data_IF_038403262443
#
_entry.id   IF_038403262443
#
_cell.length_a   1.000
_cell.length_b   1.000
_cell.length_c   1.000
_cell.angle_alpha   90.00
_cell.angle_beta   90.00
_cell.angle_gamma   90.00
#
_symmetry.space_group_name_H-M   'P 1'
#
loop_
_entity.id
_entity.type
_entity.pdbx_description
1 polymer ?
#
# COMPACT_ATOMS: atom_id res chain seq x y z
N UNK A 1 -19.80 5.80 38.72
CA UNK A 1 -20.29 6.41 37.51
C UNK A 1 -19.44 6.37 36.33
N UNK A 2 -19.42 4.58 35.62
CA UNK A 2 -17.83 4.75 35.14
C UNK A 2 -18.26 2.97 33.83
N UNK A 3 -19.77 3.00 33.98
CA UNK A 3 -20.00 1.95 32.64
C UNK A 3 -20.98 2.27 31.31
N UNK A 4 -21.21 3.92 31.19
CA UNK A 4 -22.06 4.44 30.67
C UNK A 4 -21.25 5.05 29.14
N UNK A 5 -19.74 4.69 29.25
CA UNK A 5 -18.87 5.63 28.13
C UNK A 5 -18.69 4.08 27.25
N UNK A 6 -18.53 2.95 27.62
CA UNK A 6 -18.05 1.68 27.00
C UNK A 6 -19.26 1.34 25.45
N UNK A 7 -20.24 1.83 26.25
CA UNK A 7 -21.75 0.64 25.09
C UNK A 7 -21.77 1.95 23.91
N UNK A 8 -21.52 3.24 24.13
CA UNK A 8 -21.31 4.40 23.33
C UNK A 8 -19.81 4.68 22.40
N UNK A 9 -18.70 3.69 23.00
CA UNK A 9 -17.52 3.09 22.06
C UNK A 9 -17.20 2.41 21.37
N UNK A 10 -18.00 1.43 21.28
CA UNK A 10 -18.25 -0.32 20.82
C UNK A 10 -19.38 0.22 19.66
N UNK A 11 -20.51 1.09 19.81
CA UNK A 11 -21.16 1.25 18.82
C UNK A 11 -20.77 2.32 18.07
N UNK A 12 -19.50 3.24 18.67
CA UNK A 12 -19.09 4.17 17.47
C UNK A 12 -18.21 3.79 16.83
N UNK A 13 -17.69 2.77 17.02
CA UNK A 13 -16.52 2.19 16.10
C UNK A 13 -17.42 1.17 14.93
N UNK A 14 -18.46 0.42 15.58
CA UNK A 14 -18.90 -0.50 14.83
C UNK A 14 -19.67 0.40 13.39
N UNK A 15 -20.33 1.55 14.07
CA UNK A 15 -20.85 3.17 12.76
C UNK A 15 -19.73 3.51 12.22
N UNK A 16 -18.40 3.58 13.03
CA UNK A 16 -17.07 4.12 12.24
C UNK A 16 -17.01 3.01 10.93
N UNK A 17 -17.40 1.97 11.43
CA UNK A 17 -17.06 0.87 9.48
C UNK A 17 -17.04 1.02 8.74
N UNK A 18 -18.48 1.84 9.01
CA UNK A 18 -19.66 2.36 7.82
C UNK A 18 -19.33 4.23 7.05
N UNK A 19 -18.37 4.57 7.75
CA UNK A 19 -18.33 6.01 7.58
C UNK A 19 -17.60 5.61 6.40
N UNK A 20 -17.96 6.48 5.43
CA UNK A 20 -16.91 6.90 3.48
C UNK A 20 -15.64 6.22 3.44
N UNK A 21 -14.96 7.10 4.56
CA UNK A 21 -13.29 7.16 4.48
C UNK A 21 -12.78 5.78 4.92
N UNK A 22 -14.06 5.21 5.91
CA UNK A 22 -12.98 3.97 6.24
C UNK A 22 -13.61 2.20 5.76
N UNK A 23 -14.69 2.45 5.12
CA UNK A 23 -15.73 1.86 3.44
C UNK A 23 -14.21 1.85 2.34
N UNK A 24 -14.01 2.99 1.87
CA UNK A 24 -12.98 3.29 1.16
C UNK A 24 -11.49 2.25 1.64
N UNK A 25 -11.19 2.81 2.30
CA UNK A 25 -9.88 1.95 2.98
C UNK A 25 -9.82 0.38 3.15
N UNK A 26 -11.05 -0.25 4.07
CA UNK A 26 -11.54 -1.15 3.96
C UNK A 26 -11.41 -2.42 2.04
N UNK A 27 -12.41 -1.42 1.49
CA UNK A 27 -12.46 -1.80 -0.21
C UNK A 27 -10.87 -1.61 -0.52
N UNK A 28 -10.22 -0.65 -0.75
CA UNK A 28 -8.78 -1.04 -1.17
C UNK A 28 -7.79 -1.61 -0.54
N UNK A 29 -7.99 -2.11 0.33
CA UNK A 29 -7.08 -3.28 1.28
C UNK A 29 -7.92 -4.53 1.03
N UNK A 30 -9.08 -5.05 1.00
CA UNK A 30 -9.31 -6.33 0.13
C UNK A 30 -9.22 -6.52 -1.11
N UNK A 31 -9.04 -5.91 -2.02
CA UNK A 31 -8.80 -5.28 -3.38
C UNK A 31 -7.13 -5.39 -3.26
N UNK A 32 -6.60 -5.01 -2.47
CA UNK A 32 -4.67 -4.62 -2.82
C UNK A 32 -4.73 -6.66 -2.14
N UNK A 33 -5.32 -6.83 -1.61
CA UNK A 33 -5.12 -8.74 -0.79
C UNK A 33 -5.84 -9.76 -1.91
N UNK A 34 -6.53 -9.59 -2.74
CA UNK A 34 -7.16 -10.09 -3.41
C UNK A 34 -6.40 -10.11 -5.27
N UNK A 35 -5.55 -9.01 -4.84
CA UNK A 35 -4.94 -8.79 -5.84
C UNK A 35 -3.12 -9.68 -5.98
N UNK A 36 -2.49 -10.01 -4.66
CA UNK A 36 -1.75 -10.64 -4.24
C UNK A 36 -2.29 -12.20 -4.80
N UNK A 37 -3.55 -12.79 -4.77
CA UNK A 37 -3.56 -13.58 -4.56
C UNK A 37 -3.74 -14.41 -6.33
N UNK A 38 -4.72 -13.50 -6.41
CA UNK A 38 -4.72 -13.12 -8.61
C UNK A 38 -2.77 -13.43 -9.14
N UNK A 39 -2.01 -12.76 -8.68
CA UNK A 39 -0.69 -12.47 -8.68
C UNK A 39 0.12 -13.99 -8.72
N UNK A 40 -0.24 -14.46 -7.50
CA UNK A 40 0.19 -15.87 -7.41
C UNK A 40 -0.17 -17.15 -8.35
N UNK A 41 -1.73 -16.54 -8.76
CA UNK A 41 -2.56 -17.87 -9.48
C UNK A 41 -2.00 -17.80 -11.33
N UNK A 42 -1.75 -16.55 -11.39
CA UNK A 42 -1.12 -16.25 -12.84
C UNK A 42 0.34 -16.31 -12.85
N UNK A 43 1.16 -16.84 -11.56
CA UNK A 43 2.77 -16.99 -11.73
C UNK A 43 2.51 -18.52 -12.21
N UNK A 44 1.67 -19.12 -10.98
CA UNK A 44 1.26 -20.93 -11.48
C UNK A 44 0.68 -21.29 -12.65
N UNK A 45 0.23 -20.51 -13.37
CA UNK A 45 -0.31 -21.02 -15.00
C UNK A 45 0.46 -20.87 -15.66
N UNK A 46 1.62 -19.96 -15.83
CA UNK A 46 2.58 -19.61 -16.81
C UNK A 46 3.84 -20.44 -16.13
N UNK A 47 3.71 -21.81 -15.82
CA UNK A 47 4.57 -22.42 -15.03
C UNK A 47 5.82 -22.99 -16.03
N UNK A 48 5.71 -22.67 -17.50
CA UNK A 48 6.95 -22.96 -18.68
C UNK A 48 8.04 -21.64 -18.12
N UNK A 49 7.84 -20.80 -17.81
CA UNK A 49 8.63 -19.48 -18.07
C UNK A 49 9.81 -19.06 -16.98
N UNK A 50 10.58 -18.18 -17.03
CA UNK A 50 11.23 -17.93 -16.23
C UNK A 50 10.72 -17.18 -15.30
N UNK A 51 11.21 -17.15 -13.51
CA UNK A 51 10.15 -16.53 -12.47
C UNK A 51 10.34 -15.14 -12.94
N UNK A 52 11.66 -14.34 -13.10
CA UNK A 52 12.12 -13.12 -13.17
C UNK A 52 10.96 -12.33 -14.86
N UNK A 53 11.05 -13.11 -15.50
CA UNK A 53 9.97 -12.72 -16.92
C UNK A 53 8.49 -12.30 -16.39
N UNK A 54 7.83 -13.80 -15.44
CA UNK A 54 6.43 -13.82 -15.00
C UNK A 54 6.65 -12.65 -13.78
N UNK A 55 7.09 -12.05 -13.44
CA UNK A 55 7.17 -11.15 -12.38
C UNK A 55 7.40 -9.64 -13.12
N UNK A 56 7.70 -9.55 -13.75
CA UNK A 56 8.16 -8.56 -14.94
C UNK A 56 6.97 -8.49 -16.35
N UNK A 57 6.15 -9.76 -16.20
CA UNK A 57 5.23 -9.20 -17.22
C UNK A 57 4.11 -9.22 -16.46
N UNK A 58 3.30 -9.48 -15.19
CA UNK A 58 2.51 -9.26 -13.74
C UNK A 58 2.94 -7.35 -13.91
N UNK A 59 4.19 -6.91 -13.39
CA UNK A 59 4.54 -5.36 -13.31
C UNK A 59 3.96 -4.81 -14.65
N UNK A 60 4.30 -5.25 -15.90
CA UNK A 60 4.12 -4.39 -16.90
C UNK A 60 2.86 -4.13 -17.22
N UNK A 61 1.96 -5.44 -16.84
CA UNK A 61 0.62 -5.18 -17.42
C UNK A 61 -0.37 -4.75 -16.05
N UNK A 62 -0.15 -4.54 -14.71
CA UNK A 62 -0.43 -4.06 -13.69
C UNK A 62 -0.35 -2.40 -13.78
N UNK A 63 0.90 -2.00 -14.24
CA UNK A 63 1.49 -0.53 -14.52
C UNK A 63 0.61 0.00 -15.21
N UNK A 64 0.80 -0.61 -16.79
CA UNK A 64 -0.06 -0.22 -18.19
C UNK A 64 -1.87 0.27 -17.35
N UNK A 65 -2.58 -0.86 -16.75
CA UNK A 65 -3.67 -0.96 -16.57
C UNK A 65 -3.84 0.14 -15.61
N UNK A 66 -2.90 0.47 -14.10
CA UNK A 66 -3.22 0.98 -13.29
C UNK A 66 -3.20 2.59 -13.74
N UNK A 67 -2.12 2.96 -14.84
CA UNK A 67 -1.43 4.28 -15.76
C UNK A 67 -3.03 4.61 -16.46
N UNK A 68 -3.72 3.72 -17.12
CA UNK A 68 -4.70 4.09 -18.35
C UNK A 68 -6.11 3.88 -17.00
N UNK A 69 -5.94 3.63 -16.13
CA UNK A 69 -7.30 3.48 -15.28
C UNK A 69 -7.12 5.07 -14.53
N UNK A 70 -6.13 5.53 -14.16
CA UNK A 70 -5.76 6.93 -13.74
C UNK A 70 -5.46 7.95 -14.36
N UNK A 71 -5.52 7.71 -16.05
CA UNK A 71 -5.15 8.62 -16.67
C UNK A 71 -6.30 9.00 -17.07
N UNK A 72 -7.58 7.79 -17.45
CA UNK A 72 -8.70 8.23 -17.42
C UNK A 72 -9.64 8.60 -16.31
N UNK A 73 -9.45 8.43 -15.37
CA UNK A 73 -10.45 8.87 -14.31
C UNK A 73 -9.38 10.54 -14.28
N UNK A 74 -8.13 10.98 -14.08
CA UNK A 74 -7.70 12.23 -14.69
C UNK A 74 -8.19 13.35 -15.28
N UNK A 75 -8.57 12.30 -16.24
CA UNK A 75 -9.51 13.35 -17.05
C UNK A 75 -10.89 13.56 -17.01
N UNK A 76 -11.76 12.67 -16.18
CA UNK A 76 -12.81 12.49 -16.62
C UNK A 76 -13.27 13.98 -15.32
N UNK A 77 -12.34 13.41 -14.10
CA UNK A 77 -12.88 13.93 -13.05
C UNK A 77 -12.22 15.08 -12.58
N UNK A 78 -10.93 15.62 -13.22
CA UNK A 78 -10.13 16.73 -13.12
C UNK A 78 -9.61 16.95 -13.96
N UNK A 79 -10.15 17.64 -15.24
CA UNK A 79 -9.90 18.23 -16.20
C UNK A 79 -8.57 19.34 -16.20
N UNK A 80 -7.53 19.38 -16.89
CA UNK A 80 -6.24 20.35 -16.56
C UNK A 80 -5.29 19.64 -15.26
N UNK A 81 -5.27 19.21 -14.81
CA UNK A 81 -4.19 17.74 -13.90
C UNK A 81 -3.23 17.57 -15.11
N UNK A 82 -3.26 16.77 -15.87
CA UNK A 82 -2.45 16.51 -16.63
C UNK A 82 -1.65 17.15 -17.18
N UNK A 83 -2.53 18.51 -18.03
CA UNK A 83 -1.84 19.86 -18.35
C UNK A 83 -0.68 20.35 -16.75
N UNK A 84 -1.29 20.11 -16.05
CA UNK A 84 -0.09 21.26 -14.91
C UNK A 84 0.84 20.14 -14.40
N UNK A 85 0.85 18.78 -14.87
CA UNK A 85 1.82 17.40 -14.47
C UNK A 85 2.84 17.88 -15.48
N UNK A 86 2.47 18.10 -16.78
CA UNK A 86 3.56 18.73 -18.14
C UNK A 86 4.33 20.07 -17.37
N UNK A 87 3.26 21.36 -16.90
CA UNK A 87 4.09 22.13 -16.82
C UNK A 87 4.93 22.20 -15.47
N UNK A 88 4.65 21.43 -14.27
CA UNK A 88 5.41 20.62 -13.43
C UNK A 88 6.16 19.58 -13.55
N UNK A 89 6.76 18.89 -15.00
CA UNK A 89 7.77 17.90 -15.04
C UNK A 89 8.63 17.79 -14.40
N UNK A 90 9.67 18.53 -13.84
CA UNK A 90 10.89 18.31 -13.09
C UNK A 90 10.64 17.90 -11.50
N UNK A 91 9.75 18.37 -10.69
CA UNK A 91 9.41 17.68 -9.98
C UNK A 91 8.35 16.22 -9.98
N UNK A 92 7.51 15.85 -11.03
CA UNK A 92 6.59 15.16 -11.30
C UNK A 92 7.97 13.84 -12.00
N UNK A 93 9.13 14.10 -13.05
CA UNK A 93 9.84 13.41 -13.12
C UNK A 93 11.14 12.65 -12.02
N UNK A 94 11.00 13.46 -10.51
CA UNK A 94 11.88 12.97 -9.91
C UNK A 94 11.03 11.78 -9.07
N UNK A 95 9.45 12.66 -8.67
CA UNK A 95 8.75 11.73 -8.03
C UNK A 95 8.30 9.99 -8.87
N UNK A 96 8.35 10.42 -10.28
CA UNK A 96 7.70 9.22 -10.94
C UNK A 96 9.42 8.42 -11.09
N UNK A 97 10.91 8.59 -11.07
CA UNK A 97 11.85 7.63 -11.19
C UNK A 97 11.75 7.18 -9.61
N UNK A 98 11.87 7.86 -8.65
CA UNK A 98 11.26 7.25 -7.94
C UNK A 98 10.44 6.14 -7.15
N UNK A 99 8.81 6.17 -7.87
CA UNK A 99 7.72 5.46 -8.19
C UNK A 99 8.27 4.20 -9.04
N UNK A 100 9.40 4.42 -9.98
CA UNK A 100 9.87 3.28 -10.70
C UNK A 100 10.55 2.17 -10.59
N UNK A 101 11.17 2.98 -9.27
CA UNK A 101 13.14 2.30 -8.61
C UNK A 101 11.80 1.47 -7.68
N UNK A 102 11.08 2.10 -6.64
CA UNK A 102 10.28 1.47 -6.01
C UNK A 102 9.28 0.08 -6.29
N UNK A 103 8.91 0.19 -7.65
CA UNK A 103 8.34 -0.93 -7.88
C UNK A 103 8.58 -2.04 -8.61
N UNK A 104 10.10 -1.49 -9.27
CA UNK A 104 11.00 -2.62 -9.47
C UNK A 104 11.83 -3.44 -8.41
N UNK A 105 11.67 -2.65 -7.12
CA UNK A 105 12.18 -3.03 -6.17
C UNK A 105 11.09 -4.08 -5.37
N UNK A 106 9.88 -3.60 -5.15
CA UNK A 106 8.75 -4.59 -4.89
C UNK A 106 8.75 -5.86 -5.91
N UNK A 107 8.32 -5.65 -6.95
CA UNK A 107 8.44 -7.13 -7.72
C UNK A 107 9.36 -8.35 -7.88
N UNK A 108 11.23 -7.29 -7.92
CA UNK A 108 12.33 -8.05 -7.60
C UNK A 108 11.71 -8.93 -6.30
N UNK A 109 11.18 -8.11 -5.42
CA UNK A 109 11.16 -9.18 -4.13
C UNK A 109 9.82 -10.31 -4.24
N UNK A 110 8.76 -9.77 -4.76
CA UNK A 110 8.18 -10.70 -5.49
C UNK A 110 8.66 -11.83 -6.18
N UNK A 111 9.59 -12.25 -6.98
CA UNK A 111 10.29 -13.07 -7.53
C UNK A 111 11.18 -13.90 -6.83
N UNK A 112 11.63 -13.44 -5.42
CA UNK A 112 12.59 -14.46 -4.77
C UNK A 112 11.83 -15.05 -3.99
N UNK A 113 10.75 -14.49 -2.67
CA UNK A 113 9.38 -14.63 -2.14
C UNK A 113 8.40 -14.92 -2.10
N UNK A 114 7.45 -15.21 -1.80
CA UNK A 114 6.25 -15.38 -1.68
C UNK A 114 5.71 -14.01 -1.29
N UNK A 115 4.48 -14.09 -2.10
CA UNK A 115 3.71 -12.17 -2.16
C UNK A 115 3.09 -11.73 -0.90
N UNK A 116 2.82 -12.99 -0.05
CA UNK A 116 2.59 -12.83 1.69
C UNK A 116 3.89 -12.16 2.24
N UNK A 117 5.19 -12.67 1.86
CA UNK A 117 6.45 -12.36 2.85
C UNK A 117 6.58 -11.03 2.57
N UNK A 118 6.75 -10.72 1.36
CA UNK A 118 7.22 -9.54 0.92
C UNK A 118 6.13 -8.61 1.34
N UNK A 119 4.70 -8.60 1.13
CA UNK A 119 4.09 -7.55 1.86
C UNK A 119 4.52 -7.77 3.59
N UNK A 120 4.40 -8.09 4.21
CA UNK A 120 4.43 -8.00 5.79
C UNK A 120 5.77 -7.76 6.08
N UNK A 121 6.59 -8.05 5.47
CA UNK A 121 7.99 -7.40 5.68
C UNK A 121 7.87 -5.74 5.13
N UNK A 122 7.36 -5.43 3.90
CA UNK A 122 6.86 -4.24 3.58
C UNK A 122 6.37 -3.07 4.61
N UNK A 123 5.46 -3.58 5.60
CA UNK A 123 5.28 -3.18 6.59
C UNK A 123 6.30 -2.58 7.26
N UNK A 124 7.39 -2.29 7.17
CA UNK A 124 8.63 -1.87 8.17
C UNK A 124 8.59 -0.57 7.68
N UNK A 125 7.88 -0.15 6.07
CA UNK A 125 7.45 1.08 5.60
C UNK A 125 7.04 2.35 6.92
N UNK A 126 5.92 1.83 6.89
CA UNK A 126 4.87 2.36 8.19
C UNK A 126 5.97 3.18 9.37
N UNK A 127 7.30 2.33 9.42
CA UNK A 127 8.05 2.17 10.93
C UNK A 127 9.18 3.21 10.53
N UNK A 128 9.26 3.20 8.97
CA UNK A 128 10.40 4.32 8.73
C UNK A 128 9.71 5.34 8.37
N UNK A 129 8.06 5.58 7.70
CA UNK A 129 7.13 6.93 8.15
C UNK A 129 7.47 7.08 9.30
N UNK A 130 7.03 6.60 10.19
CA UNK A 130 6.61 7.55 11.28
C UNK A 130 7.81 7.99 12.16
N UNK A 131 9.36 7.42 12.05
CA UNK A 131 10.46 7.73 12.15
C UNK A 131 10.59 8.99 11.63
N UNK A 132 10.52 8.75 10.04
CA UNK A 132 10.56 10.38 9.83
C UNK A 132 9.75 11.50 9.79
N UNK A 133 8.37 11.15 10.34
CA UNK A 133 7.04 12.35 10.95
C UNK A 133 8.12 12.53 12.03
N UNK A 134 8.61 12.05 13.12
CA UNK A 134 8.94 12.23 14.19
C UNK A 134 10.35 13.49 14.24
N UNK A 135 10.95 12.70 13.23
CA UNK A 135 12.28 13.50 12.89
C UNK A 135 12.10 15.01 12.05
N UNK A 136 11.32 15.02 10.54
CA UNK A 136 11.02 15.42 9.95
C UNK A 136 10.37 16.74 10.07
N UNK A 137 8.71 16.15 10.89
CA UNK A 137 7.86 17.32 11.44
C UNK A 137 7.48 17.43 12.66
N UNK A 138 8.39 16.98 13.44
CA UNK A 138 8.46 17.06 14.68
C UNK A 138 7.02 16.98 15.56
N UNK A 139 5.92 16.15 15.36
CA UNK A 139 4.70 15.70 15.03
C UNK A 139 4.68 15.20 16.67
N UNK A 140 4.06 15.58 17.66
CA UNK A 140 3.58 15.06 19.12
C UNK A 140 3.25 13.70 18.89
N UNK A 141 3.67 12.75 18.79
CA UNK A 141 3.27 11.63 19.15
C UNK A 141 2.29 11.05 19.88
N UNK A 142 1.17 10.27 19.94
CA UNK A 142 0.26 10.08 21.08
C UNK A 142 0.63 8.24 21.19
N UNK A 143 0.50 8.16 22.62
CA UNK A 143 0.84 6.70 23.14
C UNK A 143 0.38 5.77 22.25
N UNK A 144 -1.01 6.13 21.53
CA UNK A 144 -1.64 4.94 20.87
C UNK A 144 -0.84 4.65 19.70
N UNK A 145 -0.51 5.55 19.07
CA UNK A 145 0.08 5.44 17.65
C UNK A 145 1.81 4.62 18.20
N UNK A 146 2.74 4.50 18.75
CA UNK A 146 3.45 4.04 19.44
C UNK A 146 3.34 2.89 19.22
N UNK A 147 2.11 2.20 20.60
CA UNK A 147 1.91 1.00 20.25
C UNK A 147 1.40 0.27 19.24
N UNK A 148 0.66 1.08 18.43
CA UNK A 148 0.26 0.33 17.31
C UNK A 148 1.50 0.41 16.12
N UNK A 149 2.61 1.00 15.92
CA UNK A 149 3.79 0.86 15.31
C UNK A 149 4.34 -0.25 16.52
N UNK A 150 4.58 -0.32 17.43
CA UNK A 150 5.24 -1.62 18.21
C UNK A 150 4.71 -3.12 17.87
N UNK A 151 3.35 -2.80 17.51
CA UNK A 151 2.27 -4.03 17.33
C UNK A 151 2.61 -4.37 15.38
N UNK A 152 2.77 -3.22 15.10
CA UNK A 152 3.50 -3.41 13.41
C UNK A 152 4.80 -4.41 13.70
N UNK A 153 5.89 -4.08 14.35
CA UNK A 153 7.27 -4.20 14.66
C UNK A 153 6.86 -5.77 14.73
N UNK A 154 6.23 -5.98 15.93
CA UNK A 154 6.30 -7.40 16.37
C UNK A 154 5.86 -8.87 15.05
N UNK A 155 4.80 -8.25 14.89
CA UNK A 155 4.07 -8.94 13.58
C UNK A 155 5.29 -9.39 12.46
N UNK A 156 6.08 -8.36 12.18
CA UNK A 156 7.22 -8.49 11.40
C UNK A 156 8.08 -9.72 11.69
N UNK A 157 8.54 -8.95 12.95
CA UNK A 157 9.25 -10.16 13.85
C UNK A 157 8.74 -11.72 13.81
N UNK A 158 7.44 -11.83 13.90
CA UNK A 158 6.65 -13.39 14.34
C UNK A 158 6.57 -14.02 12.83
N UNK A 159 6.90 -13.15 11.81
CA UNK A 159 6.46 -13.57 10.33
C UNK A 159 7.99 -14.31 9.87
N UNK A 160 8.83 -13.45 10.25
CA UNK A 160 10.21 -13.71 9.82
C UNK A 160 10.70 -15.07 10.40
N UNK A 161 10.05 -15.17 11.52
CA UNK A 161 10.85 -16.48 12.70
C UNK A 161 10.03 -17.51 11.88
N UNK A 162 9.05 -17.84 11.19
CA UNK A 162 8.17 -18.66 10.55
C UNK A 162 8.15 -18.93 8.99
#
# INVERSE_FOLDING_TARGET
>A
MSASKSDTKLKSIFLGLFEKTTLIGLTCGAFLGASSVFYRGASLSLENTELSMRAAFALTVSLIIQSIIMGIYLKVREPGQITKIFQNWPPSLTVGISGVLGSICWFTAFTVQNAAYVRALGQIELIFTFIASIVFFKEKTKINEFIGILLIAMSIIILLLN
#
